data_IF_114209229996
#
_entry.id   IF_114209229996
#
_cell.length_a   1.000
_cell.length_b   1.000
_cell.length_c   1.000
_cell.angle_alpha   90.00
_cell.angle_beta   90.00
_cell.angle_gamma   90.00
#
_symmetry.space_group_name_H-M   'P 1'
#
loop_
_entity.id
_entity.type
_entity.pdbx_description
1 polymer ?
#
# COMPACT_ATOMS: atom_id res chain seq x y z
N UNK A 1 3.63 -12.05 -3.64
CA UNK A 1 2.28 -12.63 -3.03
C UNK A 1 1.13 -12.47 -3.52
N UNK A 2 0.82 -11.86 -4.13
CA UNK A 2 -0.80 -11.75 -5.05
C UNK A 2 -0.94 -12.63 -5.84
N UNK A 3 0.36 -13.04 -6.34
CA UNK A 3 0.74 -14.54 -7.46
C UNK A 3 0.42 -15.62 -7.21
N UNK A 4 0.34 -15.69 -5.32
CA UNK A 4 0.47 -17.20 -4.80
C UNK A 4 -1.01 -17.70 -4.63
N UNK A 5 -1.93 -16.58 -4.75
CA UNK A 5 -3.62 -16.45 -4.49
C UNK A 5 -4.32 -16.38 -5.75
N UNK A 6 -3.49 -16.24 -6.58
CA UNK A 6 -4.20 -16.48 -8.05
C UNK A 6 -3.85 -17.49 -8.75
N UNK A 7 -5.11 -18.39 -9.38
CA UNK A 7 -4.44 -19.19 -10.08
C UNK A 7 -3.78 -19.50 -10.70
N UNK A 8 -2.69 -20.07 -11.24
CA UNK A 8 -1.73 -20.24 -12.04
C UNK A 8 -2.05 -20.28 -13.45
N UNK A 9 -3.10 -20.81 -13.95
CA UNK A 9 -4.03 -20.55 -15.19
C UNK A 9 -4.50 -18.96 -15.90
N UNK A 10 -4.46 -18.06 -14.36
CA UNK A 10 -5.07 -16.57 -14.81
C UNK A 10 -3.84 -16.26 -14.83
N UNK A 11 -2.93 -16.08 -14.35
CA UNK A 11 -1.40 -15.33 -14.49
C UNK A 11 -0.85 -15.57 -15.81
N UNK A 12 -0.82 -17.19 -16.20
CA UNK A 12 -0.41 -17.47 -17.58
C UNK A 12 -0.73 -16.79 -18.56
N UNK A 13 -2.10 -16.45 -18.39
CA UNK A 13 -2.87 -16.07 -19.19
C UNK A 13 -2.66 -13.68 -19.61
N UNK A 14 -2.52 -13.86 -18.75
CA UNK A 14 -1.96 -12.00 -18.63
C UNK A 14 -0.88 -11.90 -19.50
N UNK A 15 -1.04 -10.70 -20.25
CA UNK A 15 -0.20 -10.10 -21.28
C UNK A 15 1.01 -9.01 -20.45
N UNK A 16 0.74 -8.97 -19.17
CA UNK A 16 1.93 -8.32 -18.37
C UNK A 16 3.23 -9.05 -18.59
N UNK A 17 4.30 -7.79 -18.99
CA UNK A 17 5.53 -8.70 -19.30
C UNK A 17 6.00 -8.61 -17.36
N UNK A 18 5.97 -7.55 -16.71
CA UNK A 18 6.72 -7.88 -15.54
C UNK A 18 5.91 -9.49 -14.63
N UNK A 19 4.63 -10.04 -15.20
CA UNK A 19 3.93 -11.24 -14.63
C UNK A 19 4.89 -12.17 -15.47
N UNK A 20 4.79 -11.95 -16.38
CA UNK A 20 5.40 -13.24 -17.58
C UNK A 20 6.92 -13.32 -16.98
N UNK A 21 7.56 -12.50 -16.93
CA UNK A 21 9.01 -12.05 -16.58
C UNK A 21 9.23 -13.18 -15.22
N UNK A 22 8.39 -12.76 -14.12
CA UNK A 22 8.23 -13.47 -12.78
C UNK A 22 8.22 -15.14 -13.17
N UNK A 23 7.12 -14.98 -13.90
CA UNK A 23 6.80 -16.85 -14.24
C UNK A 23 7.52 -17.33 -14.85
N UNK A 24 8.45 -16.62 -15.70
CA UNK A 24 9.53 -17.60 -16.23
C UNK A 24 10.44 -18.24 -15.61
N UNK A 25 11.01 -16.84 -14.62
CA UNK A 25 11.96 -17.63 -13.60
C UNK A 25 11.92 -18.46 -12.11
N UNK A 26 10.73 -18.50 -11.76
CA UNK A 26 9.89 -19.85 -11.57
C UNK A 26 10.14 -20.99 -12.03
N UNK A 27 9.92 -20.86 -13.47
CA UNK A 27 9.76 -22.25 -14.34
C UNK A 27 11.67 -22.54 -14.15
N UNK A 28 12.32 -21.81 -14.62
CA UNK A 28 13.88 -22.39 -15.09
C UNK A 28 14.20 -22.28 -13.29
N UNK A 29 13.79 -22.04 -11.67
CA UNK A 29 13.87 -22.64 -10.79
C UNK A 29 13.76 -24.07 -10.93
N UNK A 30 12.15 -24.03 -11.07
CA UNK A 30 11.78 -25.82 -10.99
C UNK A 30 12.57 -26.48 -12.30
N UNK A 31 12.97 -26.03 -13.27
CA UNK A 31 13.50 -27.15 -14.47
C UNK A 31 15.05 -26.79 -13.92
N UNK A 32 15.82 -25.66 -13.07
CA UNK A 32 17.14 -26.39 -12.26
C UNK A 32 17.22 -27.00 -11.39
N UNK A 33 15.58 -27.42 -10.83
CA UNK A 33 15.72 -28.32 -9.34
C UNK A 33 16.62 -29.61 -9.34
N UNK A 34 17.47 -29.95 -8.75
CA UNK A 34 17.36 -31.21 -8.38
C UNK A 34 17.56 -31.94 -7.32
N UNK A 35 16.49 -32.72 -6.57
CA UNK A 35 16.44 -32.81 -5.39
C UNK A 35 17.63 -34.21 -4.71
N UNK A 36 18.42 -34.52 -5.29
CA UNK A 36 18.93 -35.20 -5.20
C UNK A 36 20.26 -34.44 -4.69
N UNK A 37 20.74 -33.19 -5.54
CA UNK A 37 21.85 -32.72 -5.37
C UNK A 37 21.34 -31.69 -3.51
N UNK A 38 20.20 -31.28 -3.47
CA UNK A 38 19.34 -30.77 -2.79
C UNK A 38 20.14 -31.35 -1.18
N UNK A 39 19.54 -32.84 -1.39
CA UNK A 39 19.35 -33.92 -0.30
C UNK A 39 20.79 -33.78 0.02
N UNK A 40 21.80 -34.47 -0.52
CA UNK A 40 23.18 -34.74 -0.89
C UNK A 40 23.91 -33.47 0.44
N UNK A 41 23.99 -32.32 -0.45
CA UNK A 41 23.58 -30.82 0.31
C UNK A 41 23.02 -31.01 1.73
N UNK A 42 21.85 -30.95 2.03
CA UNK A 42 21.78 -31.06 3.35
C UNK A 42 22.11 -32.21 4.43
N UNK A 43 22.51 -33.56 4.05
CA UNK A 43 23.16 -34.49 4.80
C UNK A 43 24.55 -33.56 4.76
N UNK A 44 25.34 -33.35 3.88
CA UNK A 44 26.51 -32.35 4.14
C UNK A 44 26.71 -31.46 5.45
N UNK A 45 25.73 -30.26 5.22
CA UNK A 45 25.18 -29.04 5.95
C UNK A 45 25.10 -29.83 7.87
N UNK A 46 24.17 -30.98 7.40
CA UNK A 46 23.62 -31.66 8.87
C UNK A 46 24.79 -32.78 9.50
N UNK A 47 25.92 -32.88 9.04
CA UNK A 47 27.00 -33.80 9.42
C UNK A 47 27.95 -31.90 10.13
N UNK A 48 28.14 -31.59 9.35
CA UNK A 48 29.36 -30.11 9.77
C UNK A 48 28.15 -29.70 11.12
N UNK A 49 26.86 -29.77 11.21
CA UNK A 49 25.99 -28.99 12.17
C UNK A 49 26.39 -29.86 13.56
N UNK A 50 26.29 -31.37 13.28
CA UNK A 50 26.27 -32.35 14.74
C UNK A 50 27.47 -32.14 15.11
N UNK A 51 28.78 -32.42 14.12
CA UNK A 51 30.39 -32.01 14.23
C UNK A 51 30.20 -30.75 15.47
N UNK A 52 30.16 -29.80 14.97
CA UNK A 52 29.95 -28.54 15.89
C UNK A 52 29.41 -28.38 17.00
N UNK A 53 28.09 -28.96 16.94
CA UNK A 53 27.45 -28.86 18.42
C UNK A 53 28.16 -30.59 19.19
N UNK A 54 28.60 -31.26 18.84
CA UNK A 54 29.70 -31.98 19.50
C UNK A 54 30.97 -31.47 20.28
N UNK A 55 31.47 -30.67 19.27
CA UNK A 55 32.67 -29.81 20.00
C UNK A 55 32.58 -28.66 20.66
N UNK A 56 30.98 -28.41 20.61
CA UNK A 56 30.72 -27.40 21.15
C UNK A 56 29.80 -27.79 22.94
N UNK A 57 30.13 -28.82 23.25
CA UNK A 57 29.17 -29.72 24.06
C UNK A 57 27.63 -29.56 24.28
N UNK A 58 27.43 -29.20 22.79
CA UNK A 58 25.81 -28.81 22.88
C UNK A 58 25.03 -29.64 23.04
N UNK A 59 23.60 -29.61 23.25
CA UNK A 59 23.25 -31.16 23.33
C UNK A 59 22.09 -30.91 22.02
N UNK A 60 22.07 -32.61 21.30
CA UNK A 60 21.78 -32.52 19.76
C UNK A 60 20.15 -33.09 20.66
N UNK A 61 19.01 -32.51 19.89
CA UNK A 61 17.51 -32.74 19.82
C UNK A 61 17.68 -34.09 18.86
N UNK A 62 16.61 -35.46 19.81
CA UNK A 62 16.80 -36.34 19.28
C UNK A 62 16.29 -36.26 17.72
N UNK A 63 15.30 -35.31 17.38
CA UNK A 63 14.48 -35.22 16.00
C UNK A 63 15.66 -34.86 15.17
N UNK A 64 17.08 -34.32 15.27
CA UNK A 64 17.98 -33.89 14.44
C UNK A 64 19.58 -34.85 14.84
N UNK A 65 19.09 -35.75 15.32
CA UNK A 65 20.35 -36.94 15.47
C UNK A 65 20.32 -37.35 13.98
N UNK A 66 19.14 -37.87 13.20
CA UNK A 66 19.17 -38.88 12.16
C UNK A 66 19.88 -37.97 10.76
N UNK A 67 20.24 -38.19 10.38
CA UNK A 67 20.12 -37.74 8.72
C UNK A 67 19.10 -37.33 7.92
N UNK A 68 19.30 -36.13 7.27
CA UNK A 68 17.52 -36.41 6.50
C UNK A 68 17.87 -36.95 5.01
N UNK A 69 16.90 -37.72 5.26
CA UNK A 69 16.47 -39.02 3.91
C UNK A 69 15.40 -38.09 3.36
N UNK A 70 14.61 -37.57 3.05
CA UNK A 70 13.66 -37.17 2.55
C UNK A 70 13.91 -35.94 1.06
N UNK A 71 13.51 -36.68 0.11
CA UNK A 71 14.14 -35.52 -1.64
C UNK A 71 12.77 -34.70 -1.39
N UNK A 72 13.31 -33.19 -1.30
CA UNK A 72 12.16 -31.75 -1.12
C UNK A 72 11.42 -32.09 -2.52
N UNK A 73 10.51 -31.22 -2.59
CA UNK A 73 9.77 -30.66 -4.11
C UNK A 73 10.21 -29.60 -4.74
N UNK A 74 11.06 -29.01 -4.12
CA UNK A 74 12.00 -28.21 -4.22
C UNK A 74 11.10 -26.55 -4.64
N UNK A 75 11.24 -25.71 -5.67
CA UNK A 75 10.69 -24.74 -5.83
C UNK A 75 9.12 -24.68 -6.30
N UNK A 76 8.75 -25.35 -6.99
CA UNK A 76 7.12 -25.95 -6.59
C UNK A 76 6.51 -26.05 -5.62
N UNK A 77 7.03 -26.64 -4.29
CA UNK A 77 6.68 -26.89 -2.97
C UNK A 77 6.98 -25.66 -2.29
N UNK A 78 7.30 -24.78 -2.91
CA UNK A 78 7.42 -23.22 -1.96
C UNK A 78 5.86 -22.54 -2.23
N UNK A 79 5.51 -21.57 -0.77
CA UNK A 79 4.42 -21.34 -0.58
C UNK A 79 4.75 -19.73 -1.16
N UNK A 80 5.35 -19.44 -2.10
CA UNK A 80 5.95 -18.54 -2.79
C UNK A 80 5.55 -18.53 -4.04
N UNK A 81 5.82 -19.47 -4.74
CA UNK A 81 5.41 -20.07 -6.04
C UNK A 81 4.47 -19.76 -5.92
N UNK A 82 4.17 -18.64 -7.79
CA UNK A 82 2.70 -18.31 -8.50
C UNK A 82 1.65 -19.83 -8.31
N UNK A 83 0.46 -19.32 -7.82
CA UNK A 83 -0.86 -20.21 -7.94
C UNK A 83 -0.63 -21.11 -6.83
N UNK A 84 0.24 -21.34 -5.75
CA UNK A 84 0.83 -22.21 -5.11
C UNK A 84 -0.46 -22.17 -3.66
N UNK A 85 -0.34 -20.48 -3.09
CA UNK A 85 -1.73 -20.39 -2.00
C UNK A 85 -3.23 -20.56 -2.35
N UNK A 86 -3.39 -20.09 -3.66
CA UNK A 86 -4.54 -20.62 -4.13
C UNK A 86 -5.15 -22.07 -4.35
N UNK A 87 -3.75 -23.05 -4.70
CA UNK A 87 -4.40 -24.07 -5.11
C UNK A 87 -4.37 -24.88 -3.88
N UNK A 88 -3.53 -24.84 -2.59
CA UNK A 88 -3.62 -25.28 -1.30
C UNK A 88 -4.98 -24.64 -0.21
N UNK A 89 -5.48 -23.64 -1.03
CA UNK A 89 -6.19 -22.89 0.08
C UNK A 89 -7.66 -22.50 -0.49
N UNK A 90 -7.25 -22.19 -1.54
CA UNK A 90 -9.21 -21.46 -2.28
C UNK A 90 -9.37 -22.75 -3.09
N UNK A 91 -8.50 -23.45 -3.97
CA UNK A 91 -9.02 -24.46 -4.72
C UNK A 91 -9.63 -25.93 -3.86
N UNK A 92 -9.48 -26.11 -3.10
CA UNK A 92 -10.39 -27.22 -2.39
C UNK A 92 -11.52 -26.55 -1.69
N UNK A 93 -11.93 -25.41 -1.45
CA UNK A 93 -12.89 -24.58 -1.38
C UNK A 93 -13.73 -24.44 -2.23
N UNK A 94 -13.63 -24.56 -3.51
CA UNK A 94 -14.16 -24.25 -4.94
C UNK A 94 -15.75 -24.92 -4.96
N UNK A 95 -16.90 -23.68 -5.13
CA UNK A 95 -18.24 -24.17 -5.40
C UNK A 95 -19.02 -24.35 -4.32
N UNK A 96 -18.29 -24.00 -3.26
CA UNK A 96 -19.19 -23.86 -1.75
C UNK A 96 -19.82 -22.28 -1.51
N UNK A 97 -20.82 -21.79 -1.15
CA UNK A 97 -21.66 -21.32 -1.00
C UNK A 97 -21.12 -20.06 0.25
N UNK A 98 -20.20 -19.03 0.39
CA UNK A 98 -19.52 -18.64 0.56
C UNK A 98 -20.33 -17.26 0.88
N UNK A 99 -20.55 -16.14 2.16
CA UNK A 99 -20.87 -14.90 2.18
C UNK A 99 -19.88 -13.88 1.82
N UNK A 100 -18.41 -13.64 1.28
CA UNK A 100 -17.97 -13.39 0.64
C UNK A 100 -16.43 -13.48 1.22
N UNK A 101 -15.50 -13.01 0.74
CA UNK A 101 -14.06 -13.02 1.52
C UNK A 101 -13.33 -11.55 1.72
N UNK A 102 -12.73 -11.58 2.64
CA UNK A 102 -12.08 -10.47 3.09
C UNK A 102 -10.57 -10.58 2.90
N UNK A 103 -9.83 -9.60 2.38
CA UNK A 103 -8.40 -9.79 1.95
C UNK A 103 -7.20 -8.79 2.43
N UNK A 104 -6.30 -9.40 3.34
CA UNK A 104 -5.19 -8.57 4.02
C UNK A 104 -4.02 -9.00 3.76
N UNK A 105 -3.45 -8.35 2.50
CA UNK A 105 -1.76 -8.78 1.79
C UNK A 105 -1.85 -7.97 1.34
N UNK A 106 -0.32 -8.04 1.01
CA UNK A 106 0.58 -6.96 0.05
C UNK A 106 1.84 -6.87 0.22
N UNK A 107 2.13 -7.28 1.75
CA UNK A 107 3.50 -7.24 2.10
C UNK A 107 4.30 -7.65 1.06
N UNK A 108 5.09 -8.93 0.86
CA UNK A 108 5.89 -9.46 0.15
C UNK A 108 5.85 -8.70 -1.23
N UNK A 109 4.48 -8.56 -1.71
CA UNK A 109 4.56 -7.81 -3.80
C UNK A 109 5.63 -6.30 -3.38
N UNK A 110 5.55 -5.60 -2.07
CA UNK A 110 6.47 -4.33 -2.17
C UNK A 110 8.43 -4.65 -2.49
N UNK A 111 8.29 -5.89 -2.23
CA UNK A 111 10.13 -6.29 -2.10
C UNK A 111 10.51 -5.82 -3.69
N UNK A 112 9.99 -6.45 -4.50
CA UNK A 112 10.44 -6.03 -6.15
C UNK A 112 10.37 -4.47 -6.46
N UNK A 113 9.94 -3.50 -5.47
CA UNK A 113 10.33 -1.78 -5.91
C UNK A 113 8.82 -1.76 -6.75
N UNK A 114 9.12 -1.02 -7.18
CA UNK A 114 7.59 0.11 -8.01
C UNK A 114 7.33 -1.28 -9.74
N UNK A 115 8.05 -1.98 -9.92
CA UNK A 115 8.18 -3.33 -10.70
C UNK A 115 7.12 -4.37 -9.63
N UNK A 116 7.16 -4.37 -8.70
CA UNK A 116 6.39 -5.92 -7.64
C UNK A 116 5.27 -4.52 -7.34
N UNK A 117 5.06 -3.35 -7.28
CA UNK A 117 3.68 -2.57 -7.27
C UNK A 117 2.88 -2.96 -8.50
N UNK A 118 3.27 -2.13 -9.52
CA UNK A 118 3.15 -2.53 -10.89
C UNK A 118 2.43 -4.00 -11.16
N UNK A 119 2.84 -4.80 -10.99
CA UNK A 119 2.83 -6.00 -11.01
C UNK A 119 1.62 -6.72 -9.98
N UNK A 120 1.25 -5.92 -8.58
CA UNK A 120 0.21 -6.35 -7.73
C UNK A 120 -0.84 -5.38 -8.31
N UNK A 121 -0.82 -4.31 -8.92
CA UNK A 121 -2.08 -3.78 -9.49
C UNK A 121 -2.68 -4.56 -10.68
N UNK A 122 -1.68 -5.26 -11.40
CA UNK A 122 -2.59 -6.00 -12.78
C UNK A 122 -3.17 -7.07 -12.38
N UNK A 123 -2.26 -7.93 -11.42
CA UNK A 123 -2.64 -9.09 -10.80
C UNK A 123 -4.01 -9.25 -9.51
N UNK A 124 -4.61 -8.13 -8.84
CA UNK A 124 -5.01 -8.20 -7.99
C UNK A 124 -6.24 -7.98 -8.42
N UNK A 125 -6.67 -7.04 -9.42
CA UNK A 125 -7.90 -7.83 -9.96
C UNK A 125 -8.43 -9.13 -10.36
N UNK A 126 -7.80 -9.71 -11.56
CA UNK A 126 -7.33 -11.09 -11.65
C UNK A 126 -7.39 -12.24 -10.78
N UNK A 127 -7.31 -11.72 -9.29
CA UNK A 127 -7.24 -12.52 -8.46
C UNK A 127 -8.70 -12.72 -7.54
N UNK A 128 -9.49 -11.21 -7.67
CA UNK A 128 -10.47 -11.40 -7.28
C UNK A 128 -11.76 -11.64 -8.09
N UNK A 129 -11.61 -11.75 -9.52
CA UNK A 129 -12.09 -12.21 -10.40
C UNK A 129 -12.26 -13.70 -10.34
N UNK A 130 -10.82 -14.23 -10.09
CA UNK A 130 -10.60 -15.84 -10.41
C UNK A 130 -11.23 -16.59 -8.69
N UNK A 131 -11.35 -15.95 -7.85
CA UNK A 131 -11.89 -16.27 -6.41
C UNK A 131 -13.45 -16.39 -6.37
N UNK A 132 -13.99 -15.12 -7.07
CA UNK A 132 -15.18 -15.24 -7.95
C UNK A 132 -16.20 -16.85 -8.34
N UNK A 133 -15.14 -16.25 -9.43
CA UNK A 133 -15.63 -17.58 -10.50
C UNK A 133 -14.88 -19.21 -9.84
N UNK A 134 -14.24 -18.86 -8.87
CA UNK A 134 -14.17 -20.33 -7.95
C UNK A 134 -15.33 -20.79 -7.26
N UNK A 135 -15.94 -19.84 -6.80
CA UNK A 135 -16.87 -20.02 -5.90
C UNK A 135 -18.52 -19.74 -6.40
N UNK A 136 -18.62 -19.81 -7.88
CA UNK A 136 -19.83 -19.52 -9.07
C UNK A 136 -20.28 -18.50 -8.91
N UNK A 137 -19.64 -17.69 -8.02
CA UNK A 137 -20.54 -16.44 -7.72
C UNK A 137 -19.26 -15.15 -8.13
N UNK A 138 -20.42 -14.73 -9.71
CA UNK A 138 -19.37 -12.96 -10.10
C UNK A 138 -19.70 -12.04 -8.95
N UNK A 139 -20.80 -11.84 -8.68
CA UNK A 139 -20.81 -10.55 -7.43
C UNK A 139 -20.72 -11.16 -6.15
N UNK A 140 -19.36 -12.09 -5.57
CA UNK A 140 -19.44 -12.87 -4.55
C UNK A 140 -18.80 -11.77 -3.87
N UNK A 141 -19.13 -10.74 -2.57
CA UNK A 141 -18.79 -10.00 -1.63
C UNK A 141 -17.56 -10.18 -1.53
N UNK A 142 -16.10 -9.12 -1.49
CA UNK A 142 -15.23 -8.67 -1.75
C UNK A 142 -14.62 -7.76 -0.76
N UNK A 143 -13.86 -7.61 0.44
CA UNK A 143 -13.43 -7.23 1.26
C UNK A 143 -12.12 -6.54 1.40
N UNK A 144 -11.61 -5.39 0.54
CA UNK A 144 -10.42 -5.18 0.97
C UNK A 144 -10.14 -4.59 1.94
N UNK A 145 -8.69 -4.68 3.09
CA UNK A 145 -8.28 -3.92 3.64
C UNK A 145 -6.79 -3.53 2.99
N UNK A 146 -6.23 -2.11 3.60
CA UNK A 146 -5.36 -1.82 2.67
C UNK A 146 -4.62 -2.06 3.57
N UNK A 147 -2.95 -2.17 3.11
CA UNK A 147 -1.86 -2.70 3.61
C UNK A 147 -1.16 -2.03 5.24
N UNK A 148 -0.77 -2.77 6.25
CA UNK A 148 -1.23 -2.14 7.73
C UNK A 148 0.58 -0.85 7.14
N UNK A 149 0.44 -0.48 8.63
CA UNK A 149 1.99 0.24 8.40
C UNK A 149 3.27 -0.45 8.73
N UNK A 150 4.43 0.27 8.68
CA UNK A 150 5.62 -0.70 8.93
C UNK A 150 6.81 0.43 9.20
N UNK A 151 7.57 0.48 10.29
CA UNK A 151 8.60 1.19 10.05
C UNK A 151 8.68 2.81 11.02
N UNK A 152 9.51 3.59 10.82
CA UNK A 152 9.26 4.76 11.54
C UNK A 152 8.38 5.25 11.11
N UNK A 153 7.32 6.27 12.13
CA UNK A 153 6.40 6.99 11.43
C UNK A 153 7.01 8.33 10.57
N UNK A 154 6.50 8.38 9.39
CA UNK A 154 6.82 9.72 8.91
C UNK A 154 6.08 11.08 9.86
N UNK A 155 7.00 12.16 9.67
CA UNK A 155 7.13 13.47 10.37
C UNK A 155 6.89 14.30 8.93
N UNK A 156 6.79 15.79 10.07
CA UNK A 156 7.27 17.07 9.10
C UNK A 156 9.08 17.18 9.06
N UNK A 157 9.48 16.22 9.84
CA UNK A 157 11.09 16.48 9.75
C UNK A 157 11.63 15.39 8.49
N UNK A 158 11.30 14.24 8.44
CA UNK A 158 11.42 13.14 7.44
C UNK A 158 10.37 13.28 6.49
N UNK A 159 9.55 14.11 6.17
CA UNK A 159 8.55 13.85 5.29
C UNK A 159 8.65 13.24 3.60
N UNK A 160 9.58 13.67 2.96
CA UNK A 160 9.88 13.66 1.53
C UNK A 160 10.44 11.84 1.80
N UNK A 161 11.83 11.73 2.40
CA UNK A 161 12.06 10.60 2.33
C UNK A 161 11.68 9.81 2.61
N UNK A 162 9.98 9.53 3.54
CA UNK A 162 9.39 8.52 3.72
C UNK A 162 8.39 8.09 3.29
N UNK A 163 8.41 9.17 1.24
CA UNK A 163 7.72 8.52 0.50
C UNK A 163 8.05 7.70 0.01
N UNK A 164 9.84 7.46 -0.31
CA UNK A 164 10.05 6.53 -0.96
C UNK A 164 10.17 5.32 -0.72
N UNK A 165 8.87 4.16 -0.49
CA UNK A 165 8.59 3.18 0.15
C UNK A 165 7.52 2.40 -1.21
N UNK A 166 7.97 1.25 -1.69
CA UNK A 166 6.57 0.26 -2.26
C UNK A 166 5.55 0.31 -2.03
N UNK A 167 5.57 -0.01 -0.94
CA UNK A 167 4.72 -0.78 0.41
C UNK A 167 3.58 0.70 0.51
N UNK A 168 3.82 1.49 0.42
CA UNK A 168 2.86 2.27 -0.08
C UNK A 168 2.03 2.99 -1.30
N UNK A 169 2.75 1.85 -2.69
CA UNK A 169 2.33 2.04 -3.99
C UNK A 169 1.41 0.48 -4.06
N UNK A 170 1.46 -0.30 -2.95
CA UNK A 170 0.97 -1.49 -2.68
C UNK A 170 -0.42 -1.02 -1.94
N UNK A 171 -0.51 -0.02 -1.38
CA UNK A 171 -1.35 0.81 -0.51
C UNK A 171 -2.35 1.49 -1.26
N UNK A 172 -1.93 1.65 -2.13
CA UNK A 172 -2.67 2.93 -3.16
C UNK A 172 -2.93 1.51 -4.25
N UNK A 173 -2.41 0.91 -4.53
CA UNK A 173 -3.01 -0.30 -5.85
C UNK A 173 -4.58 -0.76 -5.25
N UNK A 174 -3.94 -0.85 -4.03
CA UNK A 174 -5.42 -1.58 -3.14
C UNK A 174 -6.84 -0.61 -3.25
N UNK A 175 -6.69 0.87 -2.96
CA UNK A 175 -7.55 1.51 -3.14
C UNK A 175 -7.82 1.63 -4.64
N UNK A 176 -6.84 1.80 -5.55
CA UNK A 176 -7.98 1.68 -6.87
C UNK A 176 -7.78 0.81 -7.48
N UNK A 177 -7.41 -0.19 -6.84
CA UNK A 177 -8.79 -1.80 -7.49
C UNK A 177 -10.10 -1.82 -6.93
N UNK A 178 -10.08 -1.18 -5.73
CA UNK A 178 -11.30 -1.13 -5.29
C UNK A 178 -12.66 0.37 -5.45
N UNK A 179 -12.01 1.42 -6.17
CA UNK A 179 -12.17 2.49 -7.21
C UNK A 179 -12.50 1.84 -8.57
N UNK A 180 -11.56 1.11 -9.45
CA UNK A 180 -11.84 0.43 -10.18
C UNK A 180 -13.24 -0.68 -10.55
N UNK A 181 -13.35 -1.56 -9.67
CA UNK A 181 -14.48 -2.19 -9.10
C UNK A 181 -16.03 -1.63 -9.09
N UNK A 182 -15.66 -0.50 -8.41
CA UNK A 182 -16.89 0.18 -7.61
C UNK A 182 -17.46 1.16 -8.80
N UNK A 183 -16.92 1.98 -9.47
CA UNK A 183 -17.04 2.43 -10.78
C UNK A 183 -17.40 1.96 -11.89
N UNK A 184 -17.25 0.18 -11.87
CA UNK A 184 -17.70 -0.61 -13.18
C UNK A 184 -19.05 -0.78 -12.03
N UNK A 185 -19.71 -0.54 -11.55
CA UNK A 185 -20.76 -0.80 -11.04
C UNK A 185 -20.75 -1.81 -10.01
N UNK A 186 -20.16 -2.42 -9.20
CA UNK A 186 -19.81 -3.53 -8.18
C UNK A 186 -20.22 -2.74 -7.14
N UNK A 187 -21.48 -2.86 -6.65
CA UNK A 187 -21.68 -3.21 -5.12
C UNK A 187 -21.31 -3.41 -3.99
N UNK A 188 -20.86 -4.73 -4.34
CA UNK A 188 -20.67 -5.57 -3.60
C UNK A 188 -18.44 -5.92 -3.44
N UNK A 189 -18.10 -4.77 -3.95
CA UNK A 189 -16.43 -4.48 -3.61
C UNK A 189 -16.54 -3.62 -2.13
N UNK A 190 -15.66 -3.93 -0.91
CA UNK A 190 -15.64 -3.13 0.10
C UNK A 190 -14.04 -2.85 0.39
N UNK A 191 -13.60 -1.34 0.81
CA UNK A 191 -12.74 -1.19 0.88
C UNK A 191 -12.26 -0.72 2.51
N UNK A 192 -11.63 -0.38 3.31
CA UNK A 192 -10.95 0.01 4.45
C UNK A 192 -9.83 0.20 4.77
N UNK A 193 -9.01 1.62 5.16
CA UNK A 193 -8.12 1.94 5.04
C UNK A 193 -7.72 1.50 6.73
N UNK A 194 -6.47 1.05 6.74
CA UNK A 194 -5.44 1.01 7.95
C UNK A 194 -4.25 2.07 8.51
N UNK A 195 -3.95 2.84 7.85
CA UNK A 195 -2.89 3.70 7.36
C UNK A 195 -2.86 4.36 8.96
N UNK A 196 -3.66 4.43 9.16
CA UNK A 196 -3.89 5.40 10.34
C UNK A 196 -3.52 4.65 12.36
N UNK A 197 -3.94 3.09 12.02
CA UNK A 197 -4.07 2.49 13.04
C UNK A 197 -1.89 2.13 13.12
N UNK A 198 -1.56 3.05 13.26
CA UNK A 198 -0.08 3.25 13.00
C UNK A 198 0.60 2.23 13.92
N UNK A 199 1.74 1.65 13.37
CA UNK A 199 2.27 0.83 14.39
C UNK A 199 3.93 0.79 13.95
N UNK A 200 5.21 0.36 14.23
CA UNK A 200 6.33 0.53 13.76
C UNK A 200 6.69 -1.02 13.29
N UNK A 201 5.46 -2.13 13.29
CA UNK A 201 5.99 -3.37 13.38
C UNK A 201 4.93 -4.24 11.96
N UNK A 202 5.45 -4.04 10.74
CA UNK A 202 5.04 -5.09 10.05
C UNK A 202 3.95 -6.25 10.16
N UNK A 203 3.99 -6.74 11.51
CA UNK A 203 2.91 -7.60 11.54
C UNK A 203 1.72 -7.00 12.62
N UNK A 204 0.32 -6.23 11.99
CA UNK A 204 -0.44 -5.19 12.97
C UNK A 204 -1.14 -5.38 14.38
N UNK A 205 -0.59 -5.13 15.07
CA UNK A 205 -0.85 -5.05 16.67
C UNK A 205 -2.12 -4.49 16.59
N UNK A 206 -2.44 -3.69 16.05
CA UNK A 206 -4.38 -3.10 16.41
C UNK A 206 -5.08 -3.52 14.91
N UNK A 207 -5.72 -5.18 15.06
CA UNK A 207 -6.25 -6.01 14.36
C UNK A 207 -7.52 -5.48 14.73
N UNK A 208 -7.76 -6.00 15.93
CA UNK A 208 -9.57 -5.41 16.19
C UNK A 208 -10.61 -4.55 16.06
N UNK A 209 -9.67 -2.93 15.44
CA UNK A 209 -10.50 -1.84 14.95
C UNK A 209 -10.01 -2.17 13.28
N UNK A 210 -9.13 -2.78 12.83
CA UNK A 210 -9.29 -3.10 11.65
C UNK A 210 -10.09 -4.15 11.13
N UNK A 211 -10.37 -5.23 11.95
CA UNK A 211 -11.61 -5.88 11.64
C UNK A 211 -13.08 -5.48 11.90
N UNK A 212 -13.35 -4.37 12.85
CA UNK A 212 -14.45 -3.96 13.18
C UNK A 212 -14.72 -2.96 11.76
N UNK A 213 -13.63 -1.98 11.15
CA UNK A 213 -13.73 -1.10 10.17
C UNK A 213 -14.69 -2.46 8.95
N UNK A 214 -13.73 -3.40 8.64
CA UNK A 214 -14.36 -4.21 7.51
C UNK A 214 -16.06 -4.69 8.17
N UNK A 215 -15.90 -5.06 9.33
CA UNK A 215 -17.32 -5.76 9.23
C UNK A 215 -18.26 -4.31 9.39
N UNK A 216 -17.91 -3.10 9.29
CA UNK A 216 -18.83 -2.31 8.59
C UNK A 216 -19.43 -2.59 7.55
N UNK A 217 -18.68 -2.90 6.46
CA UNK A 217 -18.37 -2.74 5.03
C UNK A 217 -19.60 -4.21 4.97
N UNK A 218 -19.16 -5.22 5.66
CA UNK A 218 -20.30 -6.39 5.36
C UNK A 218 -21.50 -6.16 6.06
N UNK A 219 -22.03 -5.65 7.31
CA UNK A 219 -23.18 -5.26 8.02
C UNK A 219 -23.61 -4.69 7.41
N UNK A 220 -22.89 -3.39 6.78
CA UNK A 220 -24.17 -2.35 5.57
C UNK A 220 -24.82 -2.99 4.31
N UNK A 221 -23.59 -3.52 3.35
CA UNK A 221 -23.92 -4.15 2.10
C UNK A 221 -24.46 -5.53 2.38
N UNK A 222 -24.20 -6.44 3.29
CA UNK A 222 -24.54 -7.85 3.41
C UNK A 222 -25.61 -8.52 4.08
N UNK A 223 -25.74 -7.48 5.51
CA UNK A 223 -26.95 -8.09 6.09
C UNK A 223 -27.77 -6.43 6.69
N UNK A 224 -28.15 -6.07 5.62
CA UNK A 224 -29.43 -5.09 5.96
C UNK A 224 -28.71 -3.83 6.89
N UNK A 225 -28.09 -3.42 7.05
CA UNK A 225 -27.62 -2.42 8.49
C UNK A 225 -27.00 -1.39 7.12
N UNK A 226 -27.45 -0.84 6.42
CA UNK A 226 -27.03 0.44 5.74
C UNK A 226 -27.64 1.41 6.31
N UNK A 227 -28.83 1.42 6.76
CA UNK A 227 -28.85 2.67 7.48
C UNK A 227 -29.18 2.98 8.85
N UNK A 228 -28.17 2.01 9.18
CA UNK A 228 -27.55 1.83 10.92
C UNK A 228 -25.84 2.27 10.68
N UNK A 229 -25.31 1.60 9.76
CA UNK A 229 -23.79 1.77 9.64
C UNK A 229 -23.01 2.10 8.35
N UNK A 230 -22.58 3.61 8.34
CA UNK A 230 -21.49 3.93 7.64
C UNK A 230 -20.48 3.24 7.65
N UNK A 231 -19.66 2.87 6.32
CA UNK A 231 -18.68 1.90 6.32
C UNK A 231 -18.19 2.29 4.82
N UNK A 232 -18.43 3.25 3.82
CA UNK A 232 -17.32 3.99 2.60
C UNK A 232 -16.47 4.85 2.96
N UNK A 233 -15.42 4.98 2.98
CA UNK A 233 -14.61 6.05 3.10
C UNK A 233 -14.42 7.39 2.17
N UNK A 234 -14.25 8.72 2.48
CA UNK A 234 -14.46 9.72 1.68
C UNK A 234 -14.03 9.04 0.34
N UNK A 235 -14.88 9.84 -0.59
CA UNK A 235 -14.20 9.69 -1.99
C UNK A 235 -14.42 10.82 -2.56
N UNK A 236 -12.93 10.78 -3.04
CA UNK A 236 -12.68 12.09 -4.59
C UNK A 236 -13.70 12.23 -5.29
N UNK A 237 -14.52 13.18 -5.77
CA UNK A 237 -15.02 13.42 -6.90
C UNK A 237 -14.11 14.25 -8.08
N UNK A 238 -13.21 14.61 -7.28
CA UNK A 238 -11.98 15.67 -8.61
C UNK A 238 -11.42 16.33 -7.89
N UNK A 239 -9.90 17.23 -8.44
CA UNK A 239 -9.65 17.96 -8.31
C UNK A 239 -9.21 18.90 -9.19
N UNK A 240 -8.68 20.29 -8.60
CA UNK A 240 -8.30 21.38 -9.85
C UNK A 240 -7.10 21.96 -9.32
N UNK A 241 -6.19 22.44 -10.20
CA UNK A 241 -4.99 23.64 -10.07
C UNK A 241 -5.92 24.68 -10.16
N UNK A 242 -5.66 25.66 -9.25
CA UNK A 242 -5.69 27.23 -9.19
C UNK A 242 -5.07 27.90 -8.92
N UNK A 243 -4.19 29.22 -9.05
CA UNK A 243 -3.70 29.87 -8.92
C UNK A 243 -2.69 29.57 -7.38
N UNK A 244 -1.84 29.32 -7.37
CA UNK A 244 -1.05 28.42 -6.15
C UNK A 244 -1.65 27.97 -5.57
N UNK A 245 -2.24 26.80 -5.30
CA UNK A 245 -3.34 26.12 -5.12
C UNK A 245 -3.87 24.84 -5.76
N UNK A 246 -4.25 23.94 -5.01
CA UNK A 246 -5.23 22.65 -5.32
C UNK A 246 -6.18 22.47 -5.13
N UNK A 247 -7.50 23.02 -5.66
CA UNK A 247 -8.47 22.40 -4.68
C UNK A 247 -9.03 21.23 -5.11
N UNK A 248 -9.80 20.23 -4.00
CA UNK A 248 -10.02 18.80 -3.78
C UNK A 248 -11.35 18.96 -3.35
N UNK A 249 -12.68 18.38 -4.23
CA UNK A 249 -13.77 17.78 -3.93
C UNK A 249 -14.05 16.73 -3.03
N UNK A 250 -14.50 16.28 -2.61
CA UNK A 250 -14.83 15.15 -1.55
C UNK A 250 -16.57 14.88 -1.36
N UNK A 251 -17.11 13.41 -1.86
CA UNK A 251 -18.69 13.37 -1.51
C UNK A 251 -18.89 13.27 -0.23
N UNK A 252 -18.44 13.60 0.72
CA UNK A 252 -18.75 13.73 2.17
C UNK A 252 -18.02 14.73 2.77
N UNK A 253 -18.80 15.59 3.70
CA UNK A 253 -17.73 16.46 4.79
C UNK A 253 -17.02 16.02 5.28
N UNK A 254 -15.60 16.29 5.73
CA UNK A 254 -14.56 15.33 6.06
C UNK A 254 -13.62 16.49 7.16
N UNK A 255 -13.19 16.13 7.84
CA UNK A 255 -12.26 16.48 8.99
C UNK A 255 -10.98 15.85 10.06
N UNK A 256 -10.28 16.68 10.44
CA UNK A 256 -9.12 16.06 11.91
C UNK A 256 -10.39 15.52 12.73
N UNK A 257 -10.06 14.13 12.93
CA UNK A 257 -11.19 13.82 14.22
C UNK A 257 -10.87 14.26 15.69
N UNK A 258 -9.95 15.34 16.04
CA UNK A 258 -9.95 15.95 17.62
C UNK A 258 -10.19 17.47 16.73
N UNK A 259 -10.47 17.82 15.76
CA UNK A 259 -10.66 19.25 15.50
C UNK A 259 -9.43 19.96 15.00
N UNK A 260 -8.13 19.43 14.91
CA UNK A 260 -6.60 19.80 14.34
C UNK A 260 -6.64 20.48 13.14
N UNK A 261 -5.37 20.44 12.72
CA UNK A 261 -4.94 20.73 11.64
C UNK A 261 -5.06 19.96 10.91
N UNK A 262 -5.27 19.49 10.06
CA UNK A 262 -5.46 18.33 8.14
C UNK A 262 -3.84 17.98 7.77
N UNK A 263 -3.12 17.28 7.79
CA UNK A 263 -2.28 16.48 7.69
C UNK A 263 -1.90 15.33 6.62
N UNK A 264 -0.96 15.46 5.95
CA UNK A 264 -0.66 14.51 5.12
C UNK A 264 -0.96 14.53 3.89
N UNK A 265 -1.32 15.32 3.23
CA UNK A 265 -1.27 16.09 2.00
C UNK A 265 -0.13 16.42 1.61
N UNK A 266 0.62 15.76 0.12
CA UNK A 266 1.95 16.30 -0.52
C UNK A 266 1.12 16.45 -1.86
N UNK A 267 2.15 18.13 -2.07
CA UNK A 267 1.64 18.50 -3.89
C UNK A 267 3.43 18.76 -4.45
N UNK A 268 2.95 18.39 -5.36
CA UNK A 268 3.77 18.30 -6.96
C UNK A 268 3.62 19.22 -7.87
N UNK A 269 4.76 19.85 -8.51
CA UNK A 269 4.47 20.79 -10.04
C UNK A 269 5.11 19.62 -10.66
N UNK A 270 5.36 20.24 -11.87
CA UNK A 270 5.55 19.86 -13.07
C UNK A 270 7.45 18.72 -12.81
N UNK A 271 8.41 19.89 -11.56
CA UNK A 271 9.51 18.97 -11.07
C UNK A 271 9.16 17.93 -10.35
N UNK A 272 8.09 17.13 -10.10
CA UNK A 272 7.77 16.32 -9.36
C UNK A 272 8.35 16.04 -8.09
N UNK A 273 9.05 17.51 -7.49
CA UNK A 273 9.06 17.45 -6.38
C UNK A 273 8.14 17.84 -5.41
N UNK A 274 7.53 16.62 -4.45
CA UNK A 274 6.26 16.69 -3.71
C UNK A 274 6.96 17.10 -2.88
N UNK A 275 5.97 18.08 -1.58
CA UNK A 275 6.07 18.55 -0.36
C UNK A 275 4.92 18.68 0.19
N UNK A 276 4.97 18.70 1.66
CA UNK A 276 3.84 18.59 2.56
C UNK A 276 3.25 20.23 2.02
N UNK A 277 1.53 19.92 1.85
CA UNK A 277 0.78 20.42 1.95
C UNK A 277 -0.30 21.61 3.06
N UNK A 278 -0.05 22.88 3.14
CA UNK A 278 -0.61 23.45 4.33
C UNK A 278 -2.61 23.21 3.54
N UNK A 279 -3.27 22.63 4.47
CA UNK A 279 -4.24 22.50 4.03
C UNK A 279 -5.89 23.31 4.66
N UNK A 280 -6.73 24.00 3.84
CA UNK A 280 -7.68 24.90 4.57
C UNK A 280 -8.94 24.02 3.65
N UNK A 281 -10.00 24.63 4.45
CA UNK A 281 -11.48 24.57 3.55
C UNK A 281 -11.54 25.54 2.50
N UNK A 282 -12.47 25.09 1.62
CA UNK A 282 -12.84 26.02 0.83
C UNK A 282 -13.74 27.37 1.63
N UNK A 283 -13.97 28.46 1.19
CA UNK A 283 -15.13 29.60 1.46
C UNK A 283 -16.51 29.57 0.84
N UNK A 284 -17.47 29.44 1.62
CA UNK A 284 -18.39 28.78 0.51
C UNK A 284 -19.33 30.40 0.95
N UNK A 285 -18.82 30.95 1.42
CA UNK A 285 -19.43 32.61 1.73
C UNK A 285 -19.56 33.54 3.12
N UNK A 286 -20.47 34.59 3.51
CA UNK A 286 -20.52 34.81 5.25
C UNK A 286 -22.25 34.48 5.24
N UNK A 287 -22.30 34.31 6.46
CA UNK A 287 -23.50 34.46 7.30
C UNK A 287 -24.40 35.66 7.22
N UNK A 288 -25.23 35.32 7.79
CA UNK A 288 -26.14 37.31 7.82
C UNK A 288 -25.35 38.07 8.81
N UNK A 289 -24.16 37.57 9.58
CA UNK A 289 -23.59 38.31 10.88
C UNK A 289 -21.81 37.92 10.04
N UNK A 290 -21.81 38.14 8.81
CA UNK A 290 -19.99 38.46 8.29
C UNK A 290 -19.48 37.78 8.61
N UNK A 291 -19.51 35.82 9.10
CA UNK A 291 -18.63 35.02 9.77
C UNK A 291 -18.28 33.87 8.63
N UNK A 292 -17.71 34.34 7.94
CA UNK A 292 -16.67 33.21 7.10
C UNK A 292 -17.56 31.87 7.09
N UNK A 293 -18.30 31.38 6.07
CA UNK A 293 -18.65 29.75 6.44
C UNK A 293 -17.55 29.10 5.57
N UNK A 294 -17.56 27.80 5.72
CA UNK A 294 -16.70 27.11 5.14
C UNK A 294 -17.56 25.55 4.34
N UNK A 295 -16.79 25.43 3.18
CA UNK A 295 -17.50 23.90 2.92
C UNK A 295 -16.45 23.00 3.12
N UNK A 296 -16.94 22.01 4.15
CA UNK A 296 -16.03 20.80 4.61
C UNK A 296 -15.59 19.40 3.75
N UNK A 297 -16.44 19.80 2.61
CA UNK A 297 -16.14 18.89 1.45
C UNK A 297 -14.98 19.36 0.52
N UNK A 298 -14.68 20.38 0.57
CA UNK A 298 -13.32 21.21 -0.27
C UNK A 298 -12.42 21.82 0.58
N UNK A 299 -11.59 20.73 0.35
CA UNK A 299 -9.89 21.36 0.55
C UNK A 299 -8.98 22.31 -0.25
N UNK A 300 -8.60 23.03 0.01
CA UNK A 300 -7.62 23.79 -0.76
C UNK A 300 -5.89 23.64 0.03
N UNK A 301 -5.47 23.33 -0.92
CA UNK A 301 -4.00 22.37 -0.67
C UNK A 301 -3.14 23.70 -0.96
N UNK A 302 -1.86 24.42 -0.41
CA UNK A 302 -1.15 25.03 -0.49
C UNK A 302 0.42 24.33 -0.42
N UNK A 303 1.49 24.98 -0.65
CA UNK A 303 2.86 25.10 0.08
C UNK A 303 3.32 26.14 -0.86
N UNK A 304 4.44 26.38 0.19
CA UNK A 304 5.57 27.74 0.00
C UNK A 304 6.31 27.04 -0.78
N UNK A 305 6.58 25.90 -1.13
CA UNK A 305 7.51 25.01 -1.48
C UNK A 305 7.19 24.80 -3.53
N UNK A 306 5.85 25.10 -3.56
CA UNK A 306 4.88 24.28 -4.95
C UNK A 306 3.97 25.43 -5.28
N UNK A 307 4.59 26.12 -6.30
CA UNK A 307 4.10 27.54 -6.25
C UNK A 307 2.54 27.45 -7.51
N UNK A 308 3.38 26.51 -7.72
CA UNK A 308 2.18 25.90 -9.34
C UNK A 308 2.19 24.33 -9.27
N UNK A 309 1.03 24.03 -8.79
CA UNK A 309 0.74 22.26 -8.10
C UNK A 309 -0.39 22.21 -9.04
N UNK A 310 0.02 20.70 -9.17
CA UNK A 310 -0.45 19.76 -10.32
C UNK A 310 -1.10 18.93 -10.19
N UNK A 311 -0.30 18.04 -9.11
CA UNK A 311 -0.77 16.62 -8.62
C UNK A 311 -0.49 16.50 -6.90
N UNK A 312 -1.19 15.63 -6.40
CA UNK A 312 -1.06 15.56 -5.17
C UNK A 312 -1.14 14.18 -4.21
N UNK A 313 -0.31 13.77 -3.19
CA UNK A 313 -0.43 12.62 -3.02
C UNK A 313 -1.37 12.62 -1.24
N UNK A 314 -1.71 11.80 -1.13
CA UNK A 314 -2.36 11.29 0.41
C UNK A 314 -1.71 10.33 1.28
N UNK A 315 -1.71 10.83 2.69
CA UNK A 315 -1.18 9.77 3.51
C UNK A 315 -0.44 8.84 2.49
N UNK A 316 0.39 9.62 2.29
CA UNK A 316 2.08 8.90 1.17
C UNK A 316 3.00 8.95 1.71
N UNK A 317 3.19 7.29 3.05
CA UNK A 317 4.09 7.02 3.46
C UNK A 317 4.09 5.88 4.00
N UNK A 318 4.79 5.00 4.61
CA UNK A 318 4.72 3.54 4.80
C UNK A 318 4.13 3.35 6.21
N UNK A 319 4.39 4.15 7.10
CA UNK A 319 3.59 4.32 8.34
C UNK A 319 3.16 6.39 8.43
N UNK A 320 2.28 7.11 7.54
CA UNK A 320 2.36 8.01 7.34
C UNK A 320 1.76 8.78 7.91
N UNK A 321 2.43 10.18 7.81
CA UNK A 321 1.60 11.34 9.34
C UNK A 321 0.25 11.59 8.46
N UNK A 322 -0.82 11.54 8.23
CA UNK A 322 -1.90 11.72 7.80
C UNK A 322 -3.26 11.54 9.29
N UNK A 323 -4.35 12.09 8.82
CA UNK A 323 -5.29 12.32 9.96
C UNK A 323 -6.64 12.95 9.35
N UNK A 324 -7.11 12.41 8.18
CA UNK A 324 -8.22 13.19 7.75
C UNK A 324 -9.28 12.30 7.53
N UNK A 325 -10.56 12.72 8.03
CA UNK A 325 -11.62 11.00 7.96
C UNK A 325 -13.06 11.66 7.75
N UNK A 326 -14.01 11.06 7.73
CA UNK A 326 -15.34 11.51 7.76
C UNK A 326 -15.70 12.30 8.91
N UNK A 327 -16.60 13.41 9.15
CA UNK A 327 -16.65 14.26 9.94
C UNK A 327 -17.78 13.73 10.68
N UNK A 328 -17.89 13.48 12.01
CA UNK A 328 -18.68 12.54 12.96
C UNK A 328 -18.46 11.01 12.90
N UNK A 329 -17.75 10.43 12.03
CA UNK A 329 -17.22 8.98 11.97
C UNK A 329 -15.40 8.72 11.97
N UNK A 330 -14.94 8.76 13.22
CA UNK A 330 -13.53 7.99 13.22
C UNK A 330 -13.05 7.02 12.96
N UNK A 331 -13.86 6.25 12.04
CA UNK A 331 -13.50 5.00 11.50
C UNK A 331 -13.62 4.56 10.06
N UNK A 332 -14.13 6.11 9.79
CA UNK A 332 -13.48 6.09 8.06
C UNK A 332 -12.69 6.91 7.46
N UNK A 333 -11.24 7.17 7.70
CA UNK A 333 -10.00 8.00 7.24
C UNK A 333 -10.15 7.96 5.76
N UNK A 334 -10.10 8.81 4.79
CA UNK A 334 -9.69 9.03 3.90
C UNK A 334 -8.53 7.86 3.57
N UNK A 335 -9.27 7.09 2.32
CA UNK A 335 -7.88 6.44 1.77
C UNK A 335 -6.74 6.85 0.68
N UNK A 336 -5.41 5.99 0.95
CA UNK A 336 -4.58 6.59 1.18
C UNK A 336 -3.97 7.02 -0.78
N UNK A 337 -4.18 7.82 -1.62
CA UNK A 337 -4.37 7.85 -2.83
C UNK A 337 -3.25 9.02 -3.31
N UNK A 338 -3.22 9.28 -5.26
CA UNK A 338 -2.54 9.89 -5.89
C UNK A 338 -3.13 10.49 -7.10
N UNK A 339 -2.83 11.67 -7.52
CA UNK A 339 -3.19 12.04 -8.72
C UNK A 339 -2.30 11.60 -9.73
N UNK A 340 -0.71 11.72 -9.43
CA UNK A 340 0.15 11.13 -10.58
C UNK A 340 0.13 9.23 -10.69
N UNK A 341 0.87 9.68 -11.77
CA UNK A 341 0.84 7.85 -12.19
C UNK A 341 2.76 7.71 -11.81
N UNK A 342 3.21 8.65 -11.72
CA UNK A 342 4.93 8.56 -11.71
C UNK A 342 5.50 7.60 -10.71
N UNK A 343 6.44 6.49 -11.27
CA UNK A 343 6.85 5.80 -10.63
C UNK A 343 8.12 6.41 -9.47
N UNK A 344 8.24 5.60 -8.35
CA UNK A 344 8.71 6.62 -7.03
C UNK A 344 10.85 6.49 -7.34
N UNK A 345 10.75 5.94 -8.49
CA UNK A 345 12.62 6.20 -9.19
C UNK A 345 12.65 7.59 -9.47
N UNK A 346 11.35 7.88 -10.52
CA UNK A 346 11.31 9.21 -10.91
C UNK A 346 11.16 10.27 -10.33
N UNK A 347 11.00 10.43 -9.20
CA UNK A 347 10.08 11.23 -8.06
C UNK A 347 11.43 11.34 -7.08
N UNK A 348 11.91 12.48 -6.77
CA UNK A 348 11.74 13.80 -7.59
C UNK A 348 12.66 13.72 -8.80
N UNK A 349 12.05 14.65 -9.93
CA UNK A 349 12.55 14.75 -11.05
C UNK A 349 14.16 15.25 -11.00
N UNK A 350 14.52 14.74 -11.85
CA UNK A 350 16.22 15.22 -12.12
C UNK A 350 17.66 14.90 -10.89
N UNK A 351 16.97 13.24 -10.49
CA UNK A 351 18.39 12.94 -9.84
C UNK A 351 18.88 11.82 -10.31
N UNK A 352 18.66 11.61 -11.69
CA UNK A 352 19.85 11.37 -12.71
C UNK A 352 19.63 11.95 -14.17
N UNK A 353 20.69 11.99 -14.87
CA UNK A 353 20.67 12.32 -15.89
C UNK A 353 20.08 11.76 -17.06
N UNK A 354 20.31 10.45 -16.71
CA UNK A 354 19.51 9.50 -17.85
C UNK A 354 18.56 8.36 -16.88
N UNK A 355 17.39 7.74 -18.22
CA UNK A 355 17.11 6.83 -17.21
C UNK A 355 17.60 5.56 -16.33
N UNK A 356 16.91 5.51 -15.08
CA UNK A 356 17.74 3.95 -14.08
C UNK A 356 17.31 2.91 -14.49
N UNK A 357 18.35 1.62 -14.82
CA UNK A 357 17.83 0.82 -15.05
C UNK A 357 17.32 0.03 -13.91
N UNK A 358 16.34 -0.88 -14.07
CA UNK A 358 15.43 -1.71 -12.85
C UNK A 358 16.07 -3.14 -12.42
N UNK A 359 16.35 -3.75 -11.45
CA UNK A 359 15.67 -2.26 -10.17
C UNK A 359 16.70 -2.03 -9.95
N UNK A 360 16.35 -0.75 -9.27
CA UNK A 360 17.21 0.28 -8.80
C UNK A 360 18.53 -0.37 -7.72
N UNK A 361 19.27 -0.25 -8.32
CA UNK A 361 20.48 -0.20 -7.36
C UNK A 361 20.63 0.39 -5.91
N UNK A 362 21.54 -0.25 -5.07
CA UNK A 362 21.71 0.06 -3.57
C UNK A 362 22.08 1.54 -3.57
N UNK A 363 22.95 1.98 -4.52
CA UNK A 363 23.56 3.33 -4.62
C UNK A 363 22.61 4.78 -5.11
N UNK A 364 21.85 3.48 -5.95
CA UNK A 364 20.63 5.07 -7.00
C UNK A 364 19.72 4.91 -6.11
N UNK A 365 19.26 4.33 -5.39
CA UNK A 365 18.25 4.29 -3.94
C UNK A 365 19.14 5.58 -3.15
N UNK A 366 20.13 5.16 -2.70
CA UNK A 366 20.75 5.98 -1.42
C UNK A 366 20.79 7.43 -2.18
N UNK A 367 20.92 7.99 -3.71
CA UNK A 367 21.09 8.94 -4.23
C UNK A 367 19.43 9.75 -4.03
N UNK A 368 18.46 8.95 -4.73
CA UNK A 368 16.85 9.13 -4.26
C UNK A 368 16.64 10.34 -2.69
N UNK A 369 17.41 8.88 -1.88
CA UNK A 369 17.22 9.38 -0.31
C UNK A 369 17.55 10.60 -0.03
N UNK A 370 18.77 10.93 -0.41
CA UNK A 370 19.84 12.16 -0.37
C UNK A 370 19.12 13.13 -0.95
N UNK A 371 18.57 13.27 -1.74
CA UNK A 371 17.57 13.74 -2.72
C UNK A 371 16.22 14.90 -1.68
N UNK A 372 15.62 13.80 -1.42
CA UNK A 372 14.69 13.80 -0.47
C UNK A 372 14.85 14.60 0.84
N UNK A 373 16.33 13.72 1.31
CA UNK A 373 16.22 14.73 2.66
C UNK A 373 16.67 16.12 2.81
N UNK A 374 17.99 16.48 1.66
CA UNK A 374 18.03 17.81 1.32
C UNK A 374 16.76 18.51 0.79
N UNK A 375 15.78 17.72 0.26
CA UNK A 375 14.43 18.74 -0.15
C UNK A 375 13.98 19.05 1.25
N UNK A 376 13.71 18.25 2.01
CA UNK A 376 12.96 18.49 3.62
C UNK A 376 13.95 19.31 4.35
N UNK A 377 14.97 19.11 4.06
CA UNK A 377 16.07 20.55 4.83
C UNK A 377 15.94 21.70 4.07
N UNK A 378 15.98 22.03 2.73
CA UNK A 378 15.45 23.37 1.94
C UNK A 378 13.88 23.99 2.62
N UNK A 379 13.11 22.59 2.99
CA UNK A 379 11.71 23.29 3.30
C UNK A 379 11.68 24.17 4.61
N UNK A 380 12.34 23.13 5.50
CA UNK A 380 12.36 23.17 6.83
C UNK A 380 13.23 25.01 7.39
N UNK A 381 14.13 25.11 6.55
CA UNK A 381 14.75 26.82 6.03
C UNK A 381 14.35 27.74 5.70
N UNK A 382 13.23 27.22 4.90
CA UNK A 382 12.51 28.67 4.35
C UNK A 382 11.23 28.26 5.31
N UNK A 383 10.95 27.11 5.91
CA UNK A 383 9.33 28.01 7.22
C UNK A 383 10.22 28.42 8.32
N UNK A 384 11.47 28.28 8.89
CA UNK A 384 11.97 28.82 9.70
C UNK A 384 12.62 30.63 9.57
N UNK A 385 12.47 31.06 8.10
CA UNK A 385 12.50 32.51 7.69
C UNK A 385 11.56 32.96 7.56
N UNK A 386 10.37 32.19 6.99
CA UNK A 386 8.91 32.55 7.03
C UNK A 386 8.92 33.15 8.87
N UNK A 387 9.13 31.99 9.31
CA UNK A 387 8.32 32.35 10.93
C UNK A 387 8.98 33.29 11.63
N UNK A 388 10.52 33.76 11.35
CA UNK A 388 11.44 35.01 11.27
C UNK A 388 10.38 36.48 10.84
N UNK A 389 10.56 36.30 10.01
CA UNK A 389 10.10 37.56 9.16
C UNK A 389 8.11 37.82 9.32
N UNK A 390 7.42 36.60 9.89
CA UNK A 390 6.49 37.05 10.52
C UNK A 390 6.54 37.54 12.42
N UNK A 391 7.28 37.24 12.99
CA UNK A 391 7.76 37.93 14.04
C UNK A 391 8.66 38.68 14.57
N UNK A 392 9.24 39.15 13.24
CA UNK A 392 9.97 40.13 13.27
C UNK A 392 9.43 41.71 12.88
N UNK A 393 9.83 42.01 14.57
CA UNK A 393 9.38 43.77 14.94
C UNK A 393 11.14 44.06 14.62
#
# INVERSE_FOLDING_TARGET
TVETWTPLSVLRAMDSEPTKAKLASFDDAVAAWDAQADLDNRIAQHRQWIERQTKEGKPIPDDRKQEPSDLRPGPIGNHNFPGHCYAGMIAPLAGLSVKGAIFHQGYNNAFDGSVGAEMYRDIFPEMIKAWRAAFNDPEMPFGILSLCTDGYPQTRDNYCEMMFNAGIEIRAAQYQTFLDFHNAGDTNIGFVSTYDLRRRWYHPQLKIPAGERIARWALATQYGFDRQVEWKPPMLLGFESREGSLLLTLDTDVGDPEDGAIEGFAIAGEDRKFHPADVAYAERGQDNRGRIQYDRKQLVLTSPMVPEPIHFRYAWGRNPLANLQATGNKDLPLATQRSDDWRMEEVPLGVFDEETAEPLSRGDRGKIIQALREQDKLRRLKEAERTIEANGR
#
